data_IF_724384408012
#
_entry.id   IF_724384408012
#
_cell.length_a   1.000
_cell.length_b   1.000
_cell.length_c   1.000
_cell.angle_alpha   90.00
_cell.angle_beta   90.00
_cell.angle_gamma   90.00
#
_symmetry.space_group_name_H-M   'P 1'
#
loop_
_entity.id
_entity.type
_entity.pdbx_description
1 polymer ?
#
# COMPACT_ATOMS: atom_id res chain seq x y z
N UNK A 1 15.66 14.31 -6.23
CA UNK A 1 14.50 14.07 -6.94
C UNK A 1 14.14 12.32 -7.25
N UNK A 2 14.46 11.71 -6.17
CA UNK A 2 14.44 10.11 -5.84
C UNK A 2 13.45 9.47 -5.57
N UNK A 3 12.23 9.85 -4.39
CA UNK A 3 11.29 9.68 -3.76
C UNK A 3 10.14 8.98 -4.17
N UNK A 4 10.22 9.48 -5.67
CA UNK A 4 9.13 9.33 -6.88
C UNK A 4 9.04 7.70 -6.96
N UNK A 5 10.14 7.08 -7.39
CA UNK A 5 10.43 5.68 -7.83
C UNK A 5 10.19 4.64 -6.90
N UNK A 6 10.88 5.08 -5.77
CA UNK A 6 10.57 4.18 -4.94
C UNK A 6 9.26 3.53 -4.02
N UNK A 7 8.39 4.56 -4.13
CA UNK A 7 6.60 4.65 -3.53
C UNK A 7 6.01 3.91 -4.60
N UNK A 8 6.34 4.44 -6.26
CA UNK A 8 5.54 3.56 -7.73
C UNK A 8 5.72 2.28 -7.30
N UNK A 9 7.15 1.77 -7.18
CA UNK A 9 7.16 -0.26 -7.65
C UNK A 9 6.46 -0.42 -6.43
N UNK A 10 6.33 0.19 -5.02
CA UNK A 10 5.55 -0.73 -4.09
C UNK A 10 4.03 -0.25 -4.14
N UNK A 11 3.12 0.55 -4.76
CA UNK A 11 1.98 0.94 -5.44
C UNK A 11 1.79 0.04 -5.99
N UNK A 12 2.86 -0.26 -7.18
CA UNK A 12 3.12 -1.37 -8.85
C UNK A 12 2.67 -3.13 -7.64
N UNK A 13 3.07 -3.22 -6.53
CA UNK A 13 2.56 -4.88 -5.70
C UNK A 13 1.15 -4.49 -5.09
N UNK A 14 0.96 -3.72 -4.48
CA UNK A 14 -0.59 -3.51 -4.13
C UNK A 14 -1.62 -3.50 -5.15
N UNK A 15 -1.35 -2.50 -6.08
CA UNK A 15 -2.20 -2.22 -7.35
C UNK A 15 -2.27 -2.99 -8.77
N UNK A 16 -0.76 -3.54 -8.62
CA UNK A 16 -0.68 -4.23 -9.91
C UNK A 16 -1.00 -3.30 -11.27
N UNK A 17 -0.82 -3.88 -12.53
CA UNK A 17 -0.95 -2.56 -13.69
C UNK A 17 -2.47 -2.70 -14.39
N UNK A 18 -3.34 -3.47 -14.09
CA UNK A 18 -4.74 -3.28 -14.56
C UNK A 18 -4.97 -1.65 -14.31
N UNK A 19 -5.96 -1.21 -15.41
CA UNK A 19 -6.17 -0.08 -15.66
C UNK A 19 -6.78 0.78 -14.12
N UNK A 20 -8.15 -0.05 -13.82
CA UNK A 20 -9.04 -0.16 -12.61
C UNK A 20 -8.08 0.13 -11.56
N UNK A 21 -7.49 -0.61 -11.32
CA UNK A 21 -6.26 -0.58 -10.02
C UNK A 21 -5.18 0.18 -9.99
N UNK A 22 -4.67 0.39 -10.75
CA UNK A 22 -3.64 1.61 -11.15
C UNK A 22 -4.14 3.12 -11.35
N UNK A 23 -5.57 3.17 -11.45
CA UNK A 23 -6.35 4.36 -10.85
C UNK A 23 -6.41 4.79 -9.74
N UNK A 24 -6.03 4.32 -9.06
CA UNK A 24 -5.99 4.21 -7.12
C UNK A 24 -5.07 4.67 -7.05
N UNK A 25 -4.29 4.12 -7.60
CA UNK A 25 -2.40 4.77 -7.07
C UNK A 25 -2.26 6.28 -6.81
N UNK A 26 -2.52 7.58 -7.28
CA UNK A 26 -2.23 8.39 -6.80
C UNK A 26 -2.97 8.80 -5.38
N UNK A 27 -4.40 8.45 -5.14
CA UNK A 27 -5.34 8.49 -3.93
C UNK A 27 -4.41 7.45 -2.35
N UNK A 28 -3.57 6.18 -3.35
CA UNK A 28 -3.01 5.48 -1.99
C UNK A 28 -1.80 5.80 -1.85
N UNK A 29 -0.86 6.75 -2.68
CA UNK A 29 -0.22 7.60 -2.55
C UNK A 29 -0.35 8.79 -0.72
N UNK A 30 -1.52 9.56 -1.18
CA UNK A 30 -1.67 10.19 -0.57
C UNK A 30 -2.06 9.50 1.01
N UNK A 31 -2.55 8.25 0.76
CA UNK A 31 -2.90 7.28 2.50
C UNK A 31 -1.56 7.19 2.48
N UNK A 32 -0.78 6.76 2.11
CA UNK A 32 0.63 6.52 2.38
C UNK A 32 1.57 7.53 2.87
N UNK A 33 1.51 9.28 2.49
CA UNK A 33 2.10 10.19 2.76
C UNK A 33 1.85 10.45 3.95
N UNK A 34 0.38 10.57 4.51
CA UNK A 34 -0.77 10.76 5.71
C UNK A 34 0.06 9.76 7.05
N UNK A 35 -0.24 8.60 6.57
CA UNK A 35 0.69 7.77 7.52
C UNK A 35 2.08 7.79 7.90
N UNK A 36 2.89 8.46 7.08
CA UNK A 36 3.76 8.31 7.51
C UNK A 36 4.14 9.60 8.45
N UNK A 37 3.49 10.91 8.19
CA UNK A 37 3.43 11.57 9.56
C UNK A 37 2.87 11.15 10.48
N UNK A 38 2.27 10.07 10.96
CA UNK A 38 1.94 9.53 11.99
C UNK A 38 0.87 8.37 11.84
N UNK A 39 0.07 7.40 12.96
CA UNK A 39 -0.88 6.55 12.93
C UNK A 39 -2.62 7.44 12.72
N UNK A 40 -3.23 7.05 12.08
CA UNK A 40 -4.77 8.05 11.30
C UNK A 40 -5.79 7.08 11.63
N UNK A 41 -6.86 7.65 12.04
CA UNK A 41 -7.95 6.89 12.13
C UNK A 41 -8.69 6.84 10.72
N UNK A 42 -10.04 6.18 10.64
CA UNK A 42 -10.48 6.41 9.12
C UNK A 42 -11.28 8.08 8.79
N UNK A 43 -11.93 8.29 10.02
CA UNK A 43 -11.74 10.01 9.73
C UNK A 43 -11.38 10.62 9.01
N UNK A 44 -9.71 10.39 9.66
CA UNK A 44 -8.54 11.30 8.95
C UNK A 44 -8.21 11.14 7.50
N UNK A 45 -8.18 9.90 6.95
CA UNK A 45 -7.82 9.19 6.29
C UNK A 45 -8.92 9.23 5.05
N UNK A 46 -10.07 9.46 5.10
CA UNK A 46 -11.14 10.24 4.57
C UNK A 46 -10.99 11.12 4.22
N UNK A 47 -10.75 12.44 5.10
CA UNK A 47 -10.96 13.96 5.01
C UNK A 47 -9.57 13.67 4.34
N UNK A 48 -8.18 13.37 3.93
CA UNK A 48 -7.19 13.15 3.06
C UNK A 48 -7.49 12.77 1.52
N UNK A 49 -8.80 12.02 1.40
CA UNK A 49 -9.09 11.61 0.32
C UNK A 49 -10.44 12.35 -0.56
N UNK A 50 -11.25 13.42 0.98
CA UNK A 50 -12.12 14.08 0.23
C UNK A 50 -13.15 13.40 -0.11
N UNK A 51 -13.16 11.90 0.79
CA UNK A 51 -14.73 11.19 0.95
C UNK A 51 -15.43 11.20 2.05
N UNK A 52 -16.43 11.41 1.69
CA UNK A 52 -17.74 11.88 3.15
C UNK A 52 -18.27 9.94 3.19
N UNK A 53 -17.64 9.77 4.33
CA UNK A 53 -17.88 8.21 4.88
C UNK A 53 -19.76 8.10 5.26
N UNK A 54 -20.27 9.07 5.28
CA UNK A 54 -21.82 9.19 5.41
C UNK A 54 -22.60 8.43 4.34
N UNK A 55 -21.94 8.70 2.98
CA UNK A 55 -22.56 8.14 1.49
C UNK A 55 -21.64 6.23 1.55
N UNK A 56 -22.79 5.64 0.84
CA UNK A 56 -22.15 4.68 0.59
C UNK A 56 -21.32 4.55 -0.32
N UNK A 57 -21.24 5.59 -1.36
CA UNK A 57 -20.46 5.69 -2.59
C UNK A 57 -18.64 5.78 -1.41
N UNK A 58 -19.00 6.85 -0.58
CA UNK A 58 -17.33 7.44 -0.02
C UNK A 58 -16.85 6.04 0.73
N UNK A 59 -17.76 5.71 1.67
CA UNK A 59 -17.51 4.63 2.39
C UNK A 59 -16.66 3.45 2.04
N UNK A 60 -17.49 2.92 0.34
CA UNK A 60 -17.24 1.75 -0.04
C UNK A 60 -15.76 2.21 -1.23
N UNK A 61 -15.39 3.27 -1.30
CA UNK A 61 -14.44 3.52 -2.31
C UNK A 61 -13.13 3.94 -1.13
N UNK A 62 -13.58 4.35 -0.02
CA UNK A 62 -12.32 4.15 0.86
C UNK A 62 -12.26 2.60 1.16
N UNK A 63 -13.03 1.47 1.51
CA UNK A 63 -12.68 0.15 1.24
C UNK A 63 -11.97 -0.48 0.11
N UNK A 64 -12.73 0.18 -0.88
CA UNK A 64 -11.64 -0.54 -2.41
C UNK A 64 -9.98 -0.19 -2.26
N UNK A 65 -10.14 1.48 -2.00
CA UNK A 65 -8.77 1.57 -1.93
C UNK A 65 -8.00 1.26 -1.21
N UNK A 66 -8.64 1.07 0.31
CA UNK A 66 -7.41 0.28 1.42
C UNK A 66 -7.59 -1.12 1.69
N UNK A 67 -8.01 -1.32 0.99
CA UNK A 67 -7.81 -3.16 1.10
C UNK A 67 -6.50 -3.98 0.25
N UNK A 68 -6.35 -3.19 -0.97
CA UNK A 68 -5.19 -3.97 -1.00
C UNK A 68 -3.56 -3.34 -0.60
N UNK A 69 -3.72 -2.57 -0.16
CA UNK A 69 -2.49 -1.40 0.81
C UNK A 69 -2.42 -2.69 2.33
N UNK A 70 -3.68 -3.21 2.44
CA UNK A 70 -3.83 -4.19 3.76
C UNK A 70 -3.60 -5.65 3.67
N UNK A 71 -3.76 -5.82 2.42
CA UNK A 71 -3.74 -7.12 2.01
C UNK A 71 -2.10 -7.64 1.50
N UNK A 72 -1.20 -6.40 0.69
CA UNK A 72 0.01 -6.39 0.65
C UNK A 72 0.91 -5.91 1.81
N UNK A 73 0.10 -6.03 3.04
CA UNK A 73 1.45 -5.36 4.48
C UNK A 73 1.94 -4.06 4.05
N UNK A 74 1.39 -3.14 3.47
CA UNK A 74 1.99 -2.03 3.24
C UNK A 74 1.31 -1.50 4.21
N UNK A 75 0.05 -1.13 4.75
CA UNK A 75 -0.54 -0.85 5.94
C UNK A 75 -1.08 -1.75 7.08
N UNK A 76 -0.91 -1.63 8.41
CA UNK A 76 -1.52 -2.31 9.28
C UNK A 76 -3.00 -1.79 10.30
N UNK A 77 -3.81 -2.45 10.59
CA UNK A 77 -4.65 -1.84 11.53
C UNK A 77 -4.02 -2.23 12.99
N UNK A 78 -4.98 -1.15 14.37
CA UNK A 78 -4.62 -1.57 15.73
C UNK A 78 -5.30 -0.73 16.04
N UNK A 79 -5.68 -1.32 17.69
CA UNK A 79 -6.62 -0.72 18.77
C UNK A 79 -6.46 0.62 19.38
N UNK A 80 -6.49 1.49 19.21
CA UNK A 80 -6.11 2.97 20.31
C UNK A 80 -7.51 3.71 20.57
N UNK A 81 -7.15 3.83 21.78
CA UNK A 81 -8.43 4.42 22.54
C UNK A 81 -9.99 3.93 22.23
N UNK A 82 -10.10 2.87 21.80
CA UNK A 82 -11.32 2.22 21.32
C UNK A 82 -11.88 2.36 19.70
N UNK A 83 -10.58 3.08 19.08
CA UNK A 83 -11.10 3.42 17.78
C UNK A 83 -10.03 2.51 16.90
N UNK A 84 -9.98 2.02 15.50
CA UNK A 84 -9.29 1.14 15.21
C UNK A 84 -8.35 2.60 14.41
N UNK A 85 -6.95 2.43 14.48
CA UNK A 85 -6.36 3.45 13.59
C UNK A 85 -5.30 2.52 12.62
N UNK A 86 -4.78 3.19 11.48
CA UNK A 86 -4.27 2.48 10.29
C UNK A 86 -2.79 3.56 10.54
N UNK A 87 -1.79 2.46 10.28
CA UNK A 87 -0.27 2.61 10.36
C UNK A 87 0.47 2.18 9.43
N UNK A 88 1.66 2.21 8.86
CA UNK A 88 2.59 1.80 8.08
C UNK A 88 3.28 0.94 8.41
N UNK A 89 3.15 -0.33 7.63
CA UNK A 89 3.01 -1.70 8.18
C UNK A 89 4.89 -2.01 7.61
N UNK A 90 5.98 -3.12 8.36
CA UNK A 90 7.35 -3.20 7.35
C UNK A 90 7.14 -4.76 7.12
N UNK A 91 5.44 -5.44 6.78
CA UNK A 91 5.49 -6.87 6.35
C UNK A 91 5.27 -6.43 4.82
N UNK A 92 4.77 -5.49 4.13
CA UNK A 92 4.73 -5.01 2.59
C UNK A 92 6.22 -4.64 1.98
N UNK A 93 7.33 -3.80 2.92
CA UNK A 93 8.33 -3.62 2.73
C UNK A 93 9.28 -4.82 2.70
N UNK A 94 9.18 -5.87 3.17
CA UNK A 94 9.50 -6.94 3.85
C UNK A 94 9.29 -8.10 2.00
N UNK A 95 7.73 -8.22 2.04
CA UNK A 95 7.41 -8.45 0.70
C UNK A 95 8.35 -8.04 -0.39
N UNK A 96 8.44 -7.10 -0.64
CA UNK A 96 9.41 -5.91 -1.93
C UNK A 96 10.73 -6.49 -1.96
N UNK A 97 11.40 -6.21 -1.11
CA UNK A 97 12.77 -6.87 -0.53
C UNK A 97 12.81 -8.55 -0.89
N UNK A 98 11.66 -9.17 -0.72
CA UNK A 98 11.63 -10.55 -1.10
C UNK A 98 11.49 -11.03 -2.97
N UNK A 99 10.53 -9.75 -3.86
CA UNK A 99 10.78 -10.16 -4.98
C UNK A 99 11.81 -10.01 -5.71
N UNK A 100 12.47 -8.16 -5.26
CA UNK A 100 13.77 -7.96 -5.58
C UNK A 100 14.71 -8.97 -5.43
N UNK A 101 14.55 -9.26 -4.31
CA UNK A 101 15.88 -10.70 -4.37
C UNK A 101 15.82 -11.86 -4.97
N UNK A 102 14.64 -13.06 -5.46
CA UNK A 102 14.27 -13.56 -6.29
C UNK A 102 14.59 -13.23 -7.76
N UNK A 103 14.39 -11.97 -7.91
CA UNK A 103 15.00 -11.52 -9.51
C UNK A 103 15.89 -11.44 -9.73
N UNK A 104 17.22 -11.03 -8.30
CA UNK A 104 18.24 -10.95 -8.69
C UNK A 104 18.86 -12.19 -8.85
N UNK A 105 18.35 -13.29 -8.08
CA UNK A 105 18.68 -14.53 -8.28
C UNK A 105 18.71 -15.72 -9.15
N UNK A 106 17.54 -14.86 -9.72
CA UNK A 106 17.15 -15.44 -11.24
C UNK A 106 18.37 -15.31 -12.15
N UNK A 107 18.78 -13.46 -12.30
CA UNK A 107 19.84 -13.18 -13.22
C UNK A 107 20.91 -13.25 -12.74
N UNK A 108 21.15 -13.46 -11.78
CA UNK A 108 22.83 -14.04 -10.71
C UNK A 108 23.26 -15.15 -10.21
N UNK A 109 22.43 -16.29 -10.75
CA UNK A 109 22.64 -17.62 -10.65
C UNK A 109 22.40 -18.47 -12.24
N UNK A 110 23.34 -19.18 -12.88
CA UNK A 110 23.37 -19.36 -14.27
C UNK A 110 23.05 -20.41 -13.62
N UNK A 111 22.10 -20.99 -14.87
CA UNK A 111 21.25 -22.21 -14.96
C UNK A 111 21.89 -23.55 -14.52
N UNK A 112 23.00 -23.47 -14.19
CA UNK A 112 23.72 -24.59 -13.79
C UNK A 112 24.18 -25.81 -12.37
N UNK A 113 23.04 -25.26 -12.07
CA UNK A 113 22.80 -26.01 -10.51
C UNK A 113 20.76 -26.84 -10.79
N UNK A 114 20.23 -27.08 -11.25
CA UNK A 114 19.43 -28.13 -11.68
C UNK A 114 20.06 -29.71 -11.97
N UNK A 115 20.92 -29.98 -11.31
CA UNK A 115 21.70 -31.34 -11.15
C UNK A 115 21.35 -32.15 -10.34
#
# INVERSE_FOLDING_TARGET
>A
MEERGGAEKLLALAYGNHPKSSSLKPEALKVMRALREGVKNIEELAAVLGLDLKTPGGRKHFYVLMKPLRETGMISTRKSGGKTVYYLSYDGFSQYLREIRKEAEYWLVPEAHQG
#
